data_IF_027029039898
#
_entry.id   IF_027029039898
#
_cell.length_a   1.000
_cell.length_b   1.000
_cell.length_c   1.000
_cell.angle_alpha   90.00
_cell.angle_beta   90.00
_cell.angle_gamma   90.00
#
_symmetry.space_group_name_H-M   'P 1'
#
loop_
_entity.id
_entity.type
_entity.pdbx_description
1 polymer ?
#
# COMPACT_ATOMS: atom_id res chain seq x y z
N UNK A 1 -5.29 2.83 -10.54
CA UNK A 1 -4.14 3.83 -10.29
C UNK A 1 -4.38 4.72 -11.36
N UNK A 2 -4.49 6.20 -10.95
CA UNK A 2 -4.30 7.46 -12.01
C UNK A 2 -3.12 7.87 -12.00
N UNK A 3 -3.30 7.58 -13.42
CA UNK A 3 -1.81 8.61 -13.45
C UNK A 3 -1.79 9.69 -14.34
N UNK A 4 -1.41 10.72 -14.86
CA UNK A 4 -1.54 12.00 -14.85
C UNK A 4 -2.47 12.35 -16.07
N UNK A 5 -2.39 11.55 -17.06
CA UNK A 5 -3.09 11.19 -18.45
C UNK A 5 -4.40 9.82 -18.78
N UNK A 6 -4.30 8.71 -17.90
CA UNK A 6 -4.70 8.01 -17.47
C UNK A 6 -5.27 6.93 -16.51
N UNK A 7 -6.48 6.86 -16.40
CA UNK A 7 -6.79 6.11 -15.44
C UNK A 7 -6.45 4.20 -15.55
N UNK A 8 -5.52 3.31 -14.83
CA UNK A 8 -5.55 2.33 -15.14
C UNK A 8 -6.23 1.33 -14.08
N UNK A 9 -7.32 0.35 -14.72
CA UNK A 9 -8.47 -0.34 -14.48
C UNK A 9 -9.53 0.04 -14.42
N UNK A 10 -9.93 1.61 -14.81
CA UNK A 10 -11.42 1.85 -15.32
C UNK A 10 -11.77 0.91 -16.41
N UNK A 11 -12.84 0.28 -16.49
CA UNK A 11 -13.43 -0.91 -17.46
C UNK A 11 -11.85 -1.87 -17.97
N UNK A 12 -11.42 -2.45 -17.00
CA UNK A 12 -11.07 -3.11 -17.79
C UNK A 12 -10.14 -4.53 -18.57
N UNK A 13 -10.16 -4.09 -19.92
CA UNK A 13 -9.99 -5.49 -20.82
C UNK A 13 -9.20 -6.34 -20.62
N UNK A 14 -9.44 -7.69 -19.98
CA UNK A 14 -8.31 -8.38 -20.14
C UNK A 14 -7.63 -8.68 -21.24
N UNK A 15 -6.63 -8.50 -21.36
CA UNK A 15 -5.83 -9.63 -22.47
C UNK A 15 -5.40 -10.85 -22.27
N UNK A 16 -4.16 -11.29 -20.80
CA UNK A 16 -3.89 -12.56 -20.71
C UNK A 16 -3.97 -12.43 -19.16
N UNK A 17 -3.79 -13.82 -19.34
CA UNK A 17 -3.57 -14.62 -17.64
C UNK A 17 -2.30 -15.30 -17.72
N UNK A 18 -1.54 -15.22 -16.95
CA UNK A 18 -0.80 -16.60 -16.49
C UNK A 18 -0.79 -17.14 -15.27
N UNK A 19 -0.75 -18.43 -14.97
CA UNK A 19 -0.78 -18.90 -13.50
C UNK A 19 0.85 -19.66 -13.11
N UNK A 20 1.26 -19.84 -12.58
CA UNK A 20 2.67 -20.10 -12.14
C UNK A 20 2.92 -20.24 -10.90
N UNK A 21 3.07 -21.62 -10.10
CA UNK A 21 3.70 -21.84 -8.56
C UNK A 21 4.75 -21.52 -8.61
N UNK A 22 4.83 -21.04 -7.67
CA UNK A 22 6.85 -21.36 -7.15
C UNK A 22 6.81 -22.04 -5.60
N UNK A 23 8.32 -22.64 -5.31
CA UNK A 23 8.20 -23.04 -4.37
C UNK A 23 9.99 -23.22 -4.20
N UNK A 24 9.97 -22.55 -3.86
CA UNK A 24 11.67 -21.76 -3.35
C UNK A 24 12.22 -21.67 -1.77
N UNK A 25 13.70 -22.15 -1.62
CA UNK A 25 13.97 -21.79 -0.30
C UNK A 25 14.85 -20.77 -0.59
N UNK A 26 14.93 -19.12 -0.01
CA UNK A 26 15.57 -18.34 0.16
C UNK A 26 16.59 -18.27 1.25
N UNK A 27 17.90 -18.01 1.19
CA UNK A 27 19.02 -17.32 2.31
C UNK A 27 18.89 -15.72 2.31
N UNK A 28 18.38 -14.96 2.88
CA UNK A 28 18.84 -13.65 3.06
C UNK A 28 20.30 -13.28 3.49
N UNK A 29 20.31 -12.36 2.45
CA UNK A 29 21.30 -12.24 2.39
C UNK A 29 22.18 -10.67 4.02
N UNK A 30 21.11 -10.44 4.55
CA UNK A 30 21.15 -9.78 5.82
C UNK A 30 20.37 -11.27 6.95
N UNK A 31 21.11 -10.93 7.86
CA UNK A 31 20.77 -11.95 9.00
C UNK A 31 19.23 -11.62 9.25
N UNK A 32 18.37 -12.63 9.09
CA UNK A 32 16.98 -12.26 9.55
C UNK A 32 16.84 -13.63 10.80
N UNK A 33 15.57 -13.49 11.93
CA UNK A 33 15.26 -14.74 12.51
C UNK A 33 15.43 -16.32 11.99
N UNK A 34 15.33 -16.16 10.72
CA UNK A 34 15.63 -17.66 10.16
C UNK A 34 16.43 -17.52 8.86
N UNK A 35 17.20 -18.19 9.12
CA UNK A 35 18.56 -18.56 8.05
C UNK A 35 18.19 -18.75 6.62
N UNK A 36 17.28 -19.63 6.55
CA UNK A 36 16.32 -19.82 5.10
C UNK A 36 14.91 -19.96 5.38
N UNK A 37 14.32 -19.08 4.17
CA UNK A 37 12.98 -19.04 4.46
C UNK A 37 12.35 -19.53 2.92
N UNK A 38 11.44 -19.97 3.51
CA UNK A 38 10.31 -20.99 2.57
C UNK A 38 9.49 -20.04 1.57
N UNK A 39 9.77 -19.58 0.47
CA UNK A 39 9.44 -19.01 -0.26
C UNK A 39 8.38 -19.91 -1.77
N UNK A 40 6.90 -19.76 -1.06
CA UNK A 40 5.97 -20.62 -1.47
C UNK A 40 4.90 -20.29 -1.95
N UNK A 41 4.42 -19.64 -2.69
CA UNK A 41 3.21 -18.92 -3.90
C UNK A 41 2.63 -19.35 -4.77
N UNK A 42 1.43 -18.73 -5.21
CA UNK A 42 0.81 -18.94 -6.03
C UNK A 42 0.83 -18.21 -6.81
N UNK A 43 1.10 -17.46 -8.02
CA UNK A 43 0.63 -15.96 -8.75
C UNK A 43 -0.44 -16.34 -9.58
N UNK A 44 -0.86 -15.16 -9.78
CA UNK A 44 -1.77 -14.56 -11.09
C UNK A 44 -1.21 -13.63 -11.44
N UNK A 45 -0.84 -13.25 -12.78
CA UNK A 45 -0.61 -12.23 -13.53
C UNK A 45 -1.81 -11.86 -14.58
N UNK A 46 -2.19 -10.95 -14.39
CA UNK A 46 -3.02 -10.15 -15.24
C UNK A 46 -2.91 -8.82 -15.75
N UNK A 47 -2.81 -8.92 -17.25
CA UNK A 47 -1.93 -8.25 -18.23
C UNK A 47 -3.18 -7.76 -18.82
N UNK A 48 -3.19 -6.37 -19.32
CA UNK A 48 -4.31 -5.32 -19.66
C UNK A 48 -2.94 -4.69 -21.05
N UNK A 49 -4.09 -3.88 -21.02
CA UNK A 49 -3.42 -2.83 -22.89
C UNK A 49 -1.90 -2.23 -22.22
N UNK A 50 -2.02 -1.91 -20.64
CA UNK A 50 -0.55 -0.38 -20.79
C UNK A 50 0.14 -1.21 -19.31
N UNK A 51 -0.59 -2.23 -18.80
CA UNK A 51 -0.09 -2.43 -17.69
C UNK A 51 -0.45 -3.93 -17.07
N UNK A 52 0.28 -4.36 -15.92
CA UNK A 52 -0.37 -5.98 -15.33
C UNK A 52 -0.68 -5.27 -13.96
N UNK A 53 -1.72 -6.49 -13.53
CA UNK A 53 -1.86 -6.91 -11.95
C UNK A 53 -1.46 -8.17 -11.43
N UNK A 54 -0.06 -8.24 -10.88
CA UNK A 54 -0.08 -9.61 -10.30
C UNK A 54 -0.23 -9.28 -8.81
N UNK A 55 -0.94 -11.42 -8.81
CA UNK A 55 -1.70 -11.26 -7.35
C UNK A 55 -0.27 -12.40 -6.93
N UNK A 56 -0.28 -12.91 -5.75
CA UNK A 56 0.38 -13.88 -4.74
C UNK A 56 -0.90 -14.33 -3.66
N UNK A 57 -0.67 -15.34 -3.85
CA UNK A 57 -1.46 -16.11 -2.51
C UNK A 57 -0.60 -17.02 -1.94
N UNK A 58 0.07 -16.83 -0.32
CA UNK A 58 0.75 -17.36 -0.11
C UNK A 58 -0.15 -18.63 1.12
N UNK A 59 0.21 -19.80 2.21
CA UNK A 59 -0.93 -20.18 3.07
C UNK A 59 -1.03 -18.96 4.04
N UNK A 60 -0.67 -17.97 4.25
CA UNK A 60 -0.92 -17.20 5.50
C UNK A 60 -1.28 -15.96 5.00
N UNK A 61 -1.54 -15.49 4.02
CA UNK A 61 -1.66 -14.06 3.42
C UNK A 61 -1.74 -13.97 1.50
N UNK A 62 -1.96 -13.08 1.23
CA UNK A 62 -2.08 -12.71 -0.16
C UNK A 62 -1.57 -11.20 -0.69
N UNK A 63 -0.92 -10.97 -1.90
CA UNK A 63 -0.46 -9.46 -1.77
C UNK A 63 -0.71 -9.55 -3.45
N UNK A 64 -1.07 -8.24 -3.92
CA UNK A 64 -0.77 -7.74 -4.97
C UNK A 64 0.02 -6.52 -5.20
N UNK A 65 0.27 -6.27 -6.78
CA UNK A 65 1.19 -5.01 -7.05
C UNK A 65 0.50 -4.52 -8.70
N UNK A 66 0.42 -3.35 -9.10
CA UNK A 66 0.75 -2.67 -10.08
C UNK A 66 1.79 -3.15 -10.73
N UNK A 67 2.07 -3.17 -12.41
CA UNK A 67 3.20 -3.15 -12.79
C UNK A 67 2.60 -2.44 -14.49
N UNK A 68 3.21 -1.57 -14.75
CA UNK A 68 3.13 -0.59 -15.86
C UNK A 68 3.99 -0.81 -17.01
N UNK A 69 4.03 -0.24 -18.33
CA UNK A 69 4.78 -0.45 -19.27
C UNK A 69 4.41 0.65 -20.31
N UNK A 70 4.69 1.91 -19.48
CA UNK A 70 4.68 3.14 -20.17
C UNK A 70 5.82 3.65 -20.42
N UNK A 71 5.73 4.33 -21.63
CA UNK A 71 6.97 4.81 -22.02
C UNK A 71 7.56 6.37 -21.34
N UNK A 72 8.87 6.51 -21.23
CA UNK A 72 9.00 7.91 -20.13
C UNK A 72 8.81 7.91 -19.04
N UNK A 73 8.97 8.88 -18.50
CA UNK A 73 8.00 9.07 -16.71
C UNK A 73 6.95 9.57 -16.47
N UNK A 74 6.24 8.90 -15.73
CA UNK A 74 4.95 9.48 -15.56
C UNK A 74 4.47 10.07 -14.09
N UNK A 75 3.36 10.96 -14.08
CA UNK A 75 3.51 11.41 -12.77
C UNK A 75 1.73 10.47 -12.28
N UNK A 76 2.09 9.80 -11.08
CA UNK A 76 0.73 9.16 -10.57
C UNK A 76 0.13 10.04 -9.79
N UNK A 77 -0.61 10.12 -9.78
CA UNK A 77 -1.89 10.82 -9.10
C UNK A 77 -2.56 10.67 -8.15
N UNK A 78 -2.80 9.39 -8.08
CA UNK A 78 -3.39 8.47 -6.91
C UNK A 78 -3.56 6.89 -7.08
N UNK A 79 -3.07 5.99 -5.99
CA UNK A 79 -3.44 4.68 -6.06
C UNK A 79 -4.80 3.91 -5.12
N UNK A 80 -5.41 3.71 -5.65
CA UNK A 80 -6.67 3.26 -5.21
C UNK A 80 -6.60 1.90 -4.23
N UNK A 81 -6.24 1.84 -2.87
CA UNK A 81 -6.62 0.76 -2.23
C UNK A 81 -7.87 0.29 -1.26
N UNK A 82 -8.91 -0.30 -1.55
CA UNK A 82 -10.16 -0.23 -0.51
C UNK A 82 -10.65 -1.91 0.14
N UNK A 83 -10.51 -1.96 1.15
CA UNK A 83 -11.06 -2.95 1.93
C UNK A 83 -12.00 -2.90 2.34
N UNK A 84 -13.03 -3.87 2.02
CA UNK A 84 -14.73 -3.68 2.99
C UNK A 84 -14.45 -4.98 3.53
N UNK A 85 -14.42 -4.47 4.95
CA UNK A 85 -15.01 -6.10 6.18
C UNK A 85 -16.03 -6.50 6.19
N UNK A 86 -16.63 -7.82 6.65
CA UNK A 86 -17.74 -8.51 5.88
C UNK A 86 -18.51 -8.26 7.64
N UNK A 87 -17.98 -7.72 8.90
CA UNK A 87 -18.61 -7.58 10.24
C UNK A 87 -17.31 -6.33 10.23
N UNK A 88 -18.06 -5.78 11.92
CA UNK A 88 -17.78 -4.95 12.37
C UNK A 88 -16.29 -6.09 13.59
N UNK A 89 -14.87 -5.31 12.90
CA UNK A 89 -13.62 -5.57 13.55
C UNK A 89 -13.43 -4.63 14.25
N UNK A 90 -12.40 -5.19 15.45
CA UNK A 90 -11.62 -4.19 16.05
C UNK A 90 -10.20 -3.73 15.58
N UNK A 91 -9.67 -2.73 15.20
CA UNK A 91 -8.31 -2.57 14.51
C UNK A 91 -7.81 -1.66 15.50
N UNK A 92 -6.30 -2.33 15.27
CA UNK A 92 -5.32 -1.41 16.03
C UNK A 92 -4.72 -0.71 15.08
N UNK A 93 -5.12 0.82 15.67
CA UNK A 93 -4.53 1.63 14.73
C UNK A 93 -3.04 2.97 15.48
N UNK A 94 -2.23 3.04 14.33
CA UNK A 94 -1.55 4.08 15.21
C UNK A 94 -1.35 5.35 14.13
N UNK A 95 -2.33 6.43 14.80
CA UNK A 95 -2.99 7.12 14.12
C UNK A 95 -2.00 8.88 14.41
N UNK A 96 -1.45 9.19 13.30
CA UNK A 96 -0.42 10.08 13.42
C UNK A 96 -1.29 11.35 12.90
N UNK A 97 -0.86 12.87 13.64
CA UNK A 97 -1.23 13.98 13.02
C UNK A 97 -1.07 14.78 11.37
N UNK A 98 -0.49 13.62 10.95
CA UNK A 98 -0.68 13.60 9.64
C UNK A 98 0.85 13.15 8.54
N UNK A 99 0.69 13.59 7.92
CA UNK A 99 1.65 12.43 6.86
C UNK A 99 3.02 12.76 7.07
N UNK A 100 3.47 13.80 7.96
CA UNK A 100 5.13 14.52 8.12
C UNK A 100 5.10 14.56 10.00
N UNK A 101 4.91 13.61 10.08
CA UNK A 101 5.23 13.41 11.74
C UNK A 101 6.63 12.36 11.84
N UNK A 102 6.75 12.45 13.37
CA UNK A 102 7.51 11.04 13.74
C UNK A 102 6.71 10.28 13.79
N UNK A 103 5.70 9.73 13.70
CA UNK A 103 4.98 8.23 14.00
C UNK A 103 4.82 8.14 15.33
N UNK A 104 5.42 8.35 16.18
CA UNK A 104 5.87 7.87 17.63
C UNK A 104 3.98 8.21 18.21
N UNK A 105 3.22 7.48 17.49
CA UNK A 105 1.57 7.54 18.74
C UNK A 105 1.37 6.62 19.35
N UNK A 106 0.56 6.99 20.10
CA UNK A 106 0.03 5.12 21.02
C UNK A 106 -0.76 4.27 19.93
N UNK A 107 -0.89 3.32 19.98
CA UNK A 107 -1.82 2.57 19.39
C UNK A 107 -3.49 3.01 19.87
N UNK A 108 -4.46 3.32 19.07
CA UNK A 108 -5.69 3.09 19.37
C UNK A 108 -6.30 1.75 18.97
N UNK A 109 -7.70 1.71 19.54
CA UNK A 109 -8.07 0.64 19.48
C UNK A 109 -9.96 1.04 18.95
N UNK A 110 -9.87 1.02 17.74
CA UNK A 110 -11.70 1.00 17.36
C UNK A 110 -12.27 0.17 16.41
N UNK A 111 -13.59 0.50 17.02
CA UNK A 111 -14.54 -0.52 15.85
C UNK A 111 -14.14 0.08 14.94
N UNK A 112 -14.20 -1.00 13.27
CA UNK A 112 -14.28 -0.22 12.19
C UNK A 112 -15.35 0.38 11.72
N UNK A 113 -17.09 0.23 12.00
CA UNK A 113 -17.98 1.05 11.45
C UNK A 113 -17.54 2.45 12.71
N UNK A 114 -16.91 2.61 13.64
CA UNK A 114 -16.58 3.85 14.13
C UNK A 114 -15.40 4.59 13.85
N UNK A 115 -14.68 4.08 13.06
CA UNK A 115 -13.60 4.66 12.03
C UNK A 115 -13.77 5.65 11.13
N UNK A 116 -14.38 7.30 11.34
CA UNK A 116 -14.89 8.06 10.50
C UNK A 116 -13.98 8.54 9.21
N UNK A 117 -14.26 9.13 8.25
CA UNK A 117 -13.39 9.60 7.35
C UNK A 117 -12.90 11.13 7.90
N UNK A 118 -13.31 11.63 8.91
CA UNK A 118 -13.02 12.78 9.02
C UNK A 118 -12.16 12.60 10.17
N UNK A 119 -11.98 11.20 10.70
CA UNK A 119 -10.67 11.30 11.77
C UNK A 119 -9.34 11.20 10.79
N UNK A 120 -8.48 10.90 11.57
CA UNK A 120 -6.99 10.71 11.91
C UNK A 120 -6.75 10.08 11.04
N UNK A 121 -5.81 10.07 9.55
CA UNK A 121 -5.35 8.43 9.15
C UNK A 121 -4.60 7.56 9.97
N UNK A 122 -4.37 6.37 9.63
CA UNK A 122 -3.15 5.39 10.19
C UNK A 122 -2.40 4.98 9.08
N UNK A 123 -0.81 4.93 10.19
CA UNK A 123 0.20 4.41 9.37
C UNK A 123 0.06 2.91 9.44
N UNK A 124 0.78 2.13 8.39
CA UNK A 124 0.82 0.86 7.88
C UNK A 124 2.22 0.40 9.15
N UNK A 125 1.59 -0.79 9.47
CA UNK A 125 1.05 -1.60 9.65
C UNK A 125 -0.18 -1.72 10.17
N UNK A 126 -1.26 -1.83 9.41
CA UNK A 126 -2.67 -2.00 10.60
C UNK A 126 -3.10 -3.70 10.92
N UNK A 127 -3.49 -3.84 12.02
CA UNK A 127 -3.56 -4.82 12.53
C UNK A 127 -5.56 -4.65 13.07
N UNK A 128 -6.13 -5.88 12.15
CA UNK A 128 -7.44 -6.20 12.19
C UNK A 128 -7.92 -7.31 13.13
N UNK A 129 -8.64 -7.24 14.33
CA UNK A 129 -8.96 -8.17 15.03
C UNK A 129 -10.01 -8.73 14.81
N UNK A 130 -10.62 -9.94 14.29
CA UNK A 130 -11.64 -10.23 13.68
C UNK A 130 -12.61 -11.08 15.02
N UNK A 131 -11.84 -10.74 16.09
CA UNK A 131 -12.71 -11.46 17.21
C UNK A 131 -13.15 -12.65 17.34
N UNK A 132 -12.33 -13.33 16.28
CA UNK A 132 -12.28 -14.95 15.96
C UNK A 132 -11.23 -15.13 15.89
N UNK A 133 -10.88 -16.59 15.96
CA UNK A 133 -9.17 -17.19 15.20
C UNK A 133 -8.19 -16.89 15.07
N UNK A 134 -8.73 -15.78 13.97
CA UNK A 134 -7.77 -15.30 13.24
C UNK A 134 -7.71 -13.48 13.40
N UNK A 135 -6.32 -13.10 13.10
CA UNK A 135 -6.24 -11.73 12.71
C UNK A 135 -5.91 -11.28 11.23
N UNK A 136 -5.87 -10.39 10.97
CA UNK A 136 -5.38 -9.87 9.56
C UNK A 136 -4.74 -8.70 9.75
N UNK A 137 -3.13 -8.55 9.04
CA UNK A 137 -2.35 -7.90 8.81
C UNK A 137 -2.16 -7.03 7.65
N UNK A 138 -2.52 -5.81 7.62
CA UNK A 138 -2.47 -5.04 6.28
C UNK A 138 -0.99 -4.15 6.10
N UNK A 139 -0.18 -4.41 5.15
CA UNK A 139 1.33 -3.94 5.23
C UNK A 139 1.39 -3.59 3.53
N UNK A 140 2.77 -3.11 3.27
CA UNK A 140 3.42 -2.90 1.95
C UNK A 140 4.85 -2.94 2.45
N UNK A 141 5.38 -3.19 0.68
CA UNK A 141 7.05 -3.37 0.64
C UNK A 141 7.40 -2.57 -0.25
N UNK A 142 8.20 -2.68 -0.35
CA UNK A 142 8.88 -2.38 -1.98
C UNK A 142 8.88 -1.30 -2.43
N UNK A 143 8.93 0.02 -1.26
CA UNK A 143 8.73 1.68 -1.12
C UNK A 143 9.75 2.21 -1.69
N UNK A 144 11.09 1.97 -2.38
CA UNK A 144 12.16 2.58 -2.49
C UNK A 144 12.22 4.20 -2.62
N UNK A 145 11.57 4.45 -4.15
CA UNK A 145 11.28 5.55 -4.83
C UNK A 145 9.58 6.00 -4.73
N UNK A 146 8.81 5.68 -3.72
CA UNK A 146 7.13 5.75 -3.92
C UNK A 146 6.81 5.72 -2.13
N UNK A 147 5.81 6.74 -2.35
CA UNK A 147 5.36 6.94 -0.80
C UNK A 147 4.45 6.11 -0.35
N UNK A 148 5.23 5.97 1.22
CA UNK A 148 4.21 4.85 2.15
C UNK A 148 2.48 5.18 1.84
N UNK A 149 1.50 4.21 1.67
CA UNK A 149 0.56 4.12 2.09
C UNK A 149 0.00 4.13 3.35
N UNK A 150 -1.37 5.64 3.64
CA UNK A 150 -1.70 5.06 4.85
C UNK A 150 -3.49 4.89 4.65
N UNK A 151 -3.75 4.47 5.35
CA UNK A 151 -5.07 4.11 5.60
C UNK A 151 -6.04 5.06 6.01
N UNK A 152 -7.45 5.43 5.92
CA UNK A 152 -8.24 6.14 6.11
C UNK A 152 -9.44 5.12 6.23
N UNK A 153 -10.19 5.84 7.67
CA UNK A 153 -11.79 4.78 7.74
C UNK A 153 -12.93 5.56 6.71
N UNK A 154 -13.89 4.67 6.73
CA UNK A 154 -15.14 4.84 6.05
C UNK A 154 -15.91 5.25 6.58
N UNK A 155 -16.33 5.46 7.97
CA UNK A 155 -17.49 5.38 8.26
C UNK A 155 -18.47 4.15 8.60
N UNK A 156 -18.10 3.11 7.59
CA UNK A 156 -18.70 1.55 7.64
C UNK A 156 -17.32 1.03 8.17
N UNK A 157 -17.84 -0.59 7.69
CA UNK A 157 -16.74 -1.79 7.45
C UNK A 157 -15.62 -1.51 6.67
N UNK A 158 -14.60 -1.04 7.11
CA UNK A 158 -13.87 -0.73 5.71
C UNK A 158 -12.58 0.57 5.65
N UNK A 159 -12.08 0.44 4.55
CA UNK A 159 -10.86 1.63 5.15
C UNK A 159 -10.23 1.71 3.29
N UNK A 160 -10.00 2.69 3.44
CA UNK A 160 -9.10 3.37 1.79
C UNK A 160 -7.75 4.15 2.06
N UNK A 161 -6.63 3.61 0.92
CA UNK A 161 -5.87 4.33 0.80
C UNK A 161 -5.78 5.70 0.36
N UNK A 162 -4.61 6.50 1.36
CA UNK A 162 -4.64 8.15 0.95
C UNK A 162 -2.99 8.50 1.17
N UNK A 163 -2.38 8.93 -0.11
CA UNK A 163 -0.78 9.36 -0.16
C UNK A 163 -0.43 10.96 0.24
N UNK A 164 0.56 11.13 0.68
CA UNK A 164 1.27 12.02 0.62
C UNK A 164 1.31 12.91 -0.78
N UNK A 165 1.17 14.18 -0.95
CA UNK A 165 2.02 14.65 -2.11
C UNK A 165 2.96 14.57 -2.53
N UNK A 166 3.54 14.45 -3.16
CA UNK A 166 5.61 14.74 -3.47
C UNK A 166 6.21 15.94 -3.21
N UNK A 167 7.17 16.35 -2.09
CA UNK A 167 7.46 17.89 -1.89
C UNK A 167 8.61 17.86 -3.05
N UNK A 168 8.34 19.48 -3.18
CA UNK A 168 8.91 20.17 -4.31
C UNK A 168 9.83 20.95 -3.74
N UNK A 169 9.53 21.53 -2.51
CA UNK A 169 10.55 22.20 -1.95
C UNK A 169 10.30 21.95 -0.45
N UNK A 170 11.59 22.52 -0.03
CA UNK A 170 11.87 22.04 1.79
C UNK A 170 12.60 23.56 2.11
N UNK A 171 12.19 23.80 3.82
CA UNK A 171 12.87 24.73 4.41
C UNK A 171 13.09 24.16 5.84
N UNK A 172 14.13 24.42 6.58
CA UNK A 172 14.30 23.97 7.67
C UNK A 172 13.81 24.36 8.63
N UNK A 173 13.40 23.43 9.93
CA UNK A 173 12.25 23.44 10.70
C UNK A 173 12.71 23.71 11.67
N UNK A 174 14.53 22.47 12.27
CA UNK A 174 14.99 22.53 13.35
C UNK A 174 15.83 21.39 12.69
N UNK A 175 16.81 21.62 13.89
CA UNK A 175 18.24 20.51 13.55
C UNK A 175 17.71 18.46 13.33
N UNK A 176 16.81 18.67 13.24
CA UNK A 176 16.61 17.11 13.23
C UNK A 176 14.79 17.48 12.30
N UNK A 177 14.37 17.99 11.67
CA UNK A 177 12.91 18.05 10.95
C UNK A 177 13.22 19.24 9.83
N UNK A 178 12.46 18.91 8.56
CA UNK A 178 12.40 19.71 7.55
C UNK A 178 10.58 20.54 7.48
N UNK A 179 10.06 21.43 6.85
CA UNK A 179 9.25 21.87 6.30
C UNK A 179 8.90 21.38 5.00
N UNK A 180 8.58 20.95 5.22
CA UNK A 180 7.54 20.88 2.58
C UNK A 180 7.06 22.37 3.10
N UNK A 181 7.50 23.27 1.89
CA UNK A 181 7.26 24.63 1.44
C UNK A 181 5.91 24.54 0.67
N UNK A 182 6.27 23.74 -0.37
CA UNK A 182 5.89 23.28 -1.62
C UNK A 182 5.42 22.13 -1.78
N UNK A 183 4.33 21.31 -2.37
CA UNK A 183 3.75 20.01 -2.68
C UNK A 183 3.30 20.25 -4.33
N UNK A 184 4.10 18.99 -4.85
CA UNK A 184 3.22 18.83 -6.13
C UNK A 184 1.46 18.26 -5.99
N UNK A 185 0.89 18.31 -7.40
CA UNK A 185 0.03 17.87 -7.68
C UNK A 185 -0.52 16.24 -7.61
N UNK A 186 0.56 15.81 -7.62
CA UNK A 186 1.05 14.17 -7.85
C UNK A 186 1.63 13.89 -6.36
N UNK A 187 1.60 12.39 -6.05
CA UNK A 187 2.18 11.74 -5.16
C UNK A 187 3.40 11.00 -5.54
N UNK A 188 3.58 10.83 -6.86
CA UNK A 188 4.63 10.73 -7.49
C UNK A 188 5.10 10.49 -8.56
N UNK A 189 6.48 10.95 -9.03
CA UNK A 189 6.73 11.00 -9.84
C UNK A 189 8.00 9.98 -10.66
N UNK A 190 7.55 9.10 -11.33
CA UNK A 190 8.59 7.85 -11.70
C UNK A 190 8.37 7.19 -13.18
N UNK A 191 9.42 6.19 -13.28
CA UNK A 191 9.52 5.72 -14.56
C UNK A 191 8.39 5.13 -14.89
N UNK A 192 7.87 5.12 -16.16
CA UNK A 192 6.33 4.38 -16.44
C UNK A 192 6.75 3.09 -16.74
N UNK A 193 7.78 2.68 -17.16
CA UNK A 193 7.97 0.83 -17.07
C UNK A 193 8.53 0.64 -15.47
N UNK A 194 7.44 0.30 -14.46
CA UNK A 194 8.13 -0.34 -13.59
C UNK A 194 7.14 -1.40 -12.60
N UNK A 195 7.47 -1.88 -11.82
CA UNK A 195 7.11 -2.47 -10.28
C UNK A 195 6.53 -1.40 -9.41
N UNK A 196 5.28 -1.98 -9.01
CA UNK A 196 4.66 -0.74 -8.20
C UNK A 196 5.02 -1.36 -6.62
N UNK A 197 4.78 -1.04 -5.34
CA UNK A 197 5.17 -1.55 -4.53
C UNK A 197 4.14 -2.71 -3.95
N UNK A 198 4.06 -3.49 -3.56
CA UNK A 198 3.44 -4.48 -2.67
C UNK A 198 2.57 -4.40 -1.71
N UNK A 199 1.08 -4.64 -1.86
CA UNK A 199 -0.10 -4.40 -1.06
C UNK A 199 -0.55 -5.85 -0.14
N UNK A 200 -0.17 -6.04 1.05
CA UNK A 200 -0.23 -7.26 1.45
C UNK A 200 -1.39 -7.19 3.01
#
# INVERSE_FOLDING_TARGET
LTLRNQVLGENPKLRRQKRTSVDEQLTPIVPLKYAKVNNRYNQLLLTFKDYAVEFRAFDDGVAYRFITSQKGDVEVMNEEFAINFPSDYLLHLQQPGGFHTAYEEPYTHVQSNAWKPEERIAVLPVLIDTQKDYKILISESDLADYPCMFLKGTGTNGAISVFPKAPLAFAENSDRSVKITQEADYIAKTKGTRNYPWRY
#
